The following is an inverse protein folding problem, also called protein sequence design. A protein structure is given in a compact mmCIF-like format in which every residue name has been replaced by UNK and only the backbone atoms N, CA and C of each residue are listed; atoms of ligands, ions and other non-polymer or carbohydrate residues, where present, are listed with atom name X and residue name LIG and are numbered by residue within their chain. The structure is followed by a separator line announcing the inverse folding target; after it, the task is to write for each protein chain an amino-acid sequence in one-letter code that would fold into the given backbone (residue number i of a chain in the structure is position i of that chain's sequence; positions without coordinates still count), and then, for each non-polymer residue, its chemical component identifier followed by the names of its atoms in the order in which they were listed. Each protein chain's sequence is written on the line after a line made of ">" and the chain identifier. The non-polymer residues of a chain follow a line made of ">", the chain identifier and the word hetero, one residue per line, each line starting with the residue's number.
data_IF_319318265260
#
_entry.id   IF_319318265260
#
_cell.length_a   1.000
_cell.length_b   1.000
_cell.length_c   1.000
_cell.angle_alpha   90.00
_cell.angle_beta   90.00
_cell.angle_gamma   90.00
#
_symmetry.space_group_name_H-M   'P 1'
#
loop_
_entity.id
_entity.type
_entity.pdbx_description
1 polymer ?
#
# COMPACT_ATOMS: atom_id res chain seq x y z
N UNK A 1 4.53 -16.59 -13.59
CA UNK A 1 3.47 -15.91 -14.00
C UNK A 1 3.31 -14.85 -13.15
N UNK A 2 2.74 -13.57 -13.78
CA UNK A 2 2.65 -12.31 -12.41
C UNK A 2 1.99 -12.98 -11.22
N UNK A 3 1.98 -12.27 -9.98
CA UNK A 3 1.03 -12.81 -8.65
C UNK A 3 0.43 -11.67 -8.69
N UNK A 4 -0.90 -11.42 -8.14
CA UNK A 4 -1.69 -10.69 -8.02
C UNK A 4 -2.75 -11.10 -6.94
N UNK A 5 -2.24 -9.70 -5.67
CA UNK A 5 -3.19 -9.70 -4.48
C UNK A 5 -3.81 -8.75 -4.35
N UNK A 6 -5.19 -8.89 -3.63
CA UNK A 6 -6.42 -7.92 -3.63
C UNK A 6 -6.45 -8.15 -2.42
N UNK A 7 -7.03 -6.85 -2.10
CA UNK A 7 -7.35 -5.64 -0.99
C UNK A 7 -8.47 -4.75 -0.87
N UNK A 8 -9.05 -4.67 0.26
CA UNK A 8 -9.43 -3.28 0.29
C UNK A 8 -9.07 -2.78 1.76
N UNK A 9 -10.02 -1.52 2.12
CA UNK A 9 -9.67 -1.20 3.54
C UNK A 9 -9.25 -0.45 4.16
N UNK A 10 -7.71 0.17 3.95
CA UNK A 10 -6.70 0.54 4.20
C UNK A 10 -7.26 1.51 5.46
N UNK A 11 -7.95 2.39 5.07
CA UNK A 11 -8.69 3.70 5.87
C UNK A 11 -7.27 4.57 5.91
N UNK A 12 -6.35 5.21 5.50
CA UNK A 12 -5.17 6.18 5.51
C UNK A 12 -4.09 4.70 6.41
N UNK A 13 -3.89 5.77 7.65
CA UNK A 13 -3.04 5.29 8.78
C UNK A 13 -2.87 4.00 9.52
N UNK A 14 -5.00 3.68 9.53
CA UNK A 14 -4.74 3.11 9.96
C UNK A 14 -4.94 1.19 10.10
N UNK A 15 -4.93 0.86 8.93
CA UNK A 15 -4.99 -0.66 8.30
C UNK A 15 -3.23 -0.80 7.17
N UNK A 16 -3.02 0.47 7.16
CA UNK A 16 -2.02 0.33 5.73
C UNK A 16 -0.87 -0.16 6.19
N UNK A 17 -0.02 -0.39 7.78
CA UNK A 17 0.76 -1.22 8.27
C UNK A 17 0.64 -2.83 7.46
N UNK A 18 -0.81 -3.42 7.16
CA UNK A 18 -1.26 -4.53 6.99
C UNK A 18 -0.12 -4.89 5.25
N UNK A 19 0.16 -3.60 5.08
CA UNK A 19 0.98 -4.03 4.17
C UNK A 19 2.97 -3.76 4.14
N UNK A 20 2.74 -4.08 5.48
CA UNK A 20 4.31 -4.31 5.92
C UNK A 20 4.82 -6.06 5.85
N UNK A 21 6.23 -5.84 5.83
CA UNK A 21 6.59 -7.19 5.29
C UNK A 21 6.02 -8.43 7.07
N UNK A 22 5.85 -7.41 7.90
CA UNK A 22 5.14 -8.68 9.07
C UNK A 22 4.16 -8.87 8.60
N UNK A 23 2.75 -8.12 8.31
CA UNK A 23 1.85 -8.48 8.25
C UNK A 23 1.74 -8.95 6.69
N UNK A 24 2.24 -8.92 5.83
CA UNK A 24 2.12 -9.23 4.26
C UNK A 24 3.58 -9.30 3.94
N UNK A 25 4.00 -10.89 4.34
CA UNK A 25 5.39 -11.56 3.91
C UNK A 25 5.47 -12.06 2.59
N UNK A 26 4.59 -11.86 1.86
CA UNK A 26 4.38 -11.80 0.45
C UNK A 26 5.03 -10.67 -0.31
N UNK A 27 5.11 -9.65 0.67
CA UNK A 27 5.55 -8.32 -0.26
C UNK A 27 7.08 -8.36 -0.42
N UNK A 28 7.82 -9.10 0.31
CA UNK A 28 9.16 -9.15 0.38
C UNK A 28 9.83 -10.02 -0.70
N UNK A 29 9.00 -10.77 -1.59
CA UNK A 29 9.36 -11.65 -3.08
C UNK A 29 8.96 -10.87 -4.36
N UNK A 30 7.92 -9.97 -4.21
CA UNK A 30 7.10 -9.49 -5.06
C UNK A 30 8.21 -8.63 -5.97
N UNK A 31 8.10 -8.19 -7.49
CA UNK A 31 8.89 -7.92 -8.21
C UNK A 31 7.92 -6.32 -8.72
N UNK A 32 8.05 -5.76 -9.93
CA UNK A 32 7.28 -4.93 -10.59
C UNK A 32 6.74 -5.70 -12.00
N UNK A 33 6.75 -6.84 -11.89
CA UNK A 33 5.85 -8.17 -12.80
C UNK A 33 4.64 -8.26 -11.96
N UNK A 34 4.52 -8.11 -10.64
CA UNK A 34 3.40 -8.54 -9.77
C UNK A 34 2.89 -7.40 -9.19
N UNK A 35 1.47 -7.49 -8.93
CA UNK A 35 0.58 -6.72 -8.54
C UNK A 35 0.18 -6.86 -6.77
N UNK A 36 -0.18 -5.56 -6.38
CA UNK A 36 -1.14 -5.42 -4.77
C UNK A 36 -2.10 -4.25 -5.64
N UNK A 37 -3.37 -5.01 -5.52
CA UNK A 37 -4.60 -4.07 -5.72
C UNK A 37 -5.64 -3.63 -4.76
N UNK A 38 -5.79 -2.71 -4.44
CA UNK A 38 -6.14 -2.30 -3.20
C UNK A 38 -7.76 -1.51 -3.93
N UNK A 39 -8.46 -2.73 -3.83
CA UNK A 39 -9.68 -2.20 -4.31
C UNK A 39 -10.94 -1.07 -4.01
N UNK A 40 -10.89 -0.40 -3.05
CA UNK A 40 -11.78 0.51 -1.73
C UNK A 40 -11.19 0.85 -0.69
N UNK A 41 -11.48 1.68 0.20
CA UNK A 41 -11.34 2.66 1.01
C UNK A 41 -9.46 2.65 1.32
N UNK A 42 -8.69 3.30 0.07
CA UNK A 42 -7.27 3.64 0.71
C UNK A 42 -7.17 4.55 1.01
N UNK A 43 -7.83 5.87 1.29
CA UNK A 43 -8.17 6.55 2.53
C UNK A 43 -6.56 7.83 2.89
N UNK A 44 -5.54 7.66 1.55
CA UNK A 44 -4.68 8.52 2.09
C UNK A 44 -4.73 9.75 1.34
N UNK A 45 -5.89 10.26 0.84
CA UNK A 45 -5.49 11.35 -0.06
C UNK A 45 -7.36 11.88 -0.20
N UNK A 46 -7.50 12.31 1.49
CA UNK A 46 -8.74 12.80 2.01
C UNK A 46 -8.68 14.52 2.18
N UNK A 47 -6.95 14.92 2.64
CA UNK A 47 -6.22 16.14 2.66
C UNK A 47 -5.95 16.52 0.91
N UNK A 48 -6.67 18.14 1.06
CA UNK A 48 -6.28 18.51 -0.60
C UNK A 48 -5.55 20.10 0.26
N UNK A 49 -4.50 21.04 -0.17
CA UNK A 49 -2.87 19.28 -0.14
C UNK A 49 -3.56 18.50 0.39
N UNK A 50 -2.63 16.89 0.58
CA UNK A 50 -2.35 15.88 1.18
C UNK A 50 -2.09 16.93 1.95
N UNK A 51 -2.11 16.08 3.65
CA UNK A 51 -1.33 16.16 4.86
C UNK A 51 -0.04 15.62 5.19
N UNK A 52 0.76 15.67 5.90
CA UNK A 52 2.26 15.31 6.36
C UNK A 52 2.08 13.57 6.19
N UNK A 53 1.12 13.41 7.19
CA UNK A 53 0.89 11.79 7.27
C UNK A 53 0.82 10.81 6.33
N UNK A 54 -0.56 12.12 5.47
CA UNK A 54 -0.83 11.10 4.02
C UNK A 54 0.61 10.88 2.89
N UNK A 55 1.10 12.36 2.93
CA UNK A 55 2.75 12.32 2.42
C UNK A 55 3.39 10.89 2.51
N UNK A 56 3.69 10.80 4.14
CA UNK A 56 4.80 9.96 4.87
C UNK A 56 4.04 8.65 4.22
N UNK A 57 3.26 8.51 4.43
CA UNK A 57 2.72 6.88 3.81
C UNK A 57 2.32 6.55 2.33
N UNK A 58 2.12 7.41 1.55
CA UNK A 58 2.87 7.48 -0.12
C UNK A 58 3.95 7.46 -0.68
N UNK A 59 4.55 8.24 0.23
CA UNK A 59 6.36 7.53 0.05
C UNK A 59 6.02 6.27 0.66
N UNK A 60 6.32 5.60 1.77
CA UNK A 60 6.22 4.55 2.15
C UNK A 60 6.10 3.82 1.36
N UNK A 61 5.11 3.63 0.38
CA UNK A 61 4.31 2.46 -0.47
C UNK A 61 4.74 3.07 -1.81
N UNK A 62 5.11 4.00 -2.20
CA UNK A 62 6.19 4.27 -3.53
C UNK A 62 7.47 3.55 -3.76
N UNK A 63 7.87 3.33 -2.39
CA UNK A 63 9.49 2.78 -1.73
C UNK A 63 9.02 1.08 -1.46
N UNK A 64 8.17 0.44 -2.03
CA UNK A 64 8.11 -0.94 -1.72
C UNK A 64 8.43 -1.44 -3.46
N UNK A 65 8.72 -2.73 -3.64
CA UNK A 65 9.39 -3.29 -4.88
C UNK A 65 8.34 -3.66 -5.79
N UNK A 66 7.37 -3.84 -5.51
CA UNK A 66 5.87 -4.15 -6.37
C UNK A 66 5.07 -2.80 -6.68
N UNK A 67 5.85 -1.20 -6.14
CA UNK A 67 5.23 -0.37 -6.80
C UNK A 67 6.22 0.59 -7.34
#
# INVERSE_FOLDING_TARGET
>A
MPEIFVTGDKHGEIEIKDLSLRRFPAGNVLTKRDFVVILGDFGLLWGNPPTDTERYWLKWLSEKKWT
#
